data_IF_215376351010
#
_entry.id   IF_215376351010
#
_cell.length_a   1.000
_cell.length_b   1.000
_cell.length_c   1.000
_cell.angle_alpha   90.00
_cell.angle_beta   90.00
_cell.angle_gamma   90.00
#
_symmetry.space_group_name_H-M   'P 1'
#
loop_
_entity.id
_entity.type
_entity.pdbx_description
1 polymer ?
#
# COMPACT_ATOMS: atom_id res chain seq x y z
N UNK A 1 10.01 -55.23 19.89
CA UNK A 1 10.61 -54.00 19.27
C UNK A 1 9.29 -53.20 17.95
N UNK A 2 8.48 -54.00 17.79
CA UNK A 2 7.52 -53.36 17.20
C UNK A 2 6.66 -52.44 18.24
N UNK A 3 6.17 -52.53 19.58
CA UNK A 3 5.73 -51.45 20.47
C UNK A 3 6.61 -50.59 20.80
N UNK A 4 7.81 -50.34 20.38
CA UNK A 4 7.96 -49.00 20.77
C UNK A 4 8.52 -48.31 19.62
N UNK A 5 8.15 -49.05 18.43
CA UNK A 5 8.56 -48.11 17.04
C UNK A 5 7.47 -47.70 17.17
N UNK A 6 5.92 -48.09 17.32
CA UNK A 6 4.84 -47.74 17.41
C UNK A 6 4.34 -46.53 18.45
N UNK A 7 4.45 -46.98 19.74
CA UNK A 7 5.14 -45.74 20.33
C UNK A 7 5.12 -44.36 20.23
N UNK A 8 6.61 -44.51 19.46
CA UNK A 8 7.22 -43.26 18.75
C UNK A 8 6.88 -43.09 17.70
N UNK A 9 5.75 -43.51 16.93
CA UNK A 9 5.04 -42.67 15.41
C UNK A 9 3.95 -42.20 16.36
N UNK A 10 3.59 -42.45 17.29
CA UNK A 10 2.22 -42.13 17.81
C UNK A 10 2.52 -40.70 18.78
N UNK A 11 3.81 -40.92 19.59
CA UNK A 11 4.15 -39.07 20.51
C UNK A 11 4.76 -38.06 18.86
N UNK A 12 5.46 -38.66 17.64
CA UNK A 12 5.83 -37.79 16.84
C UNK A 12 4.51 -37.49 16.23
N UNK A 13 3.60 -37.91 15.97
CA UNK A 13 2.33 -37.44 15.09
C UNK A 13 1.27 -36.71 16.56
N UNK A 14 1.66 -36.78 17.59
CA UNK A 14 0.55 -36.13 18.29
C UNK A 14 1.24 -35.02 18.65
N UNK A 15 2.71 -34.52 18.96
CA UNK A 15 3.70 -33.31 18.95
C UNK A 15 3.27 -32.71 17.59
N UNK A 16 3.27 -32.99 16.10
CA UNK A 16 3.12 -32.38 14.96
C UNK A 16 1.60 -31.82 15.00
N UNK A 17 0.66 -32.68 15.41
CA UNK A 17 -0.92 -32.05 15.48
C UNK A 17 -0.77 -31.08 16.57
N UNK A 18 -0.65 -30.85 17.48
CA UNK A 18 -0.19 -29.97 18.62
C UNK A 18 0.34 -28.59 18.22
N UNK A 19 1.58 -28.56 17.38
CA UNK A 19 1.99 -27.93 16.67
C UNK A 19 0.65 -27.30 15.54
N UNK A 20 0.49 -28.13 14.83
CA UNK A 20 -0.49 -27.32 13.63
C UNK A 20 -1.40 -26.61 14.67
N UNK A 21 -1.79 -27.00 15.79
CA UNK A 21 -3.47 -26.69 16.64
C UNK A 21 -3.00 -25.31 16.83
N UNK A 22 -1.86 -25.49 17.59
CA UNK A 22 -1.16 -23.66 18.03
C UNK A 22 -0.81 -22.70 16.70
N UNK A 23 -0.51 -23.22 15.85
CA UNK A 23 -0.44 -22.40 14.66
C UNK A 23 -2.04 -22.03 14.37
N UNK A 24 -3.01 -23.23 14.31
CA UNK A 24 -4.24 -22.69 13.60
C UNK A 24 -4.84 -21.75 14.53
N UNK A 25 -4.59 -21.62 16.05
CA UNK A 25 -4.81 -21.04 16.96
C UNK A 25 -4.45 -19.82 16.68
N UNK A 26 -2.85 -19.71 16.79
CA UNK A 26 -2.10 -18.44 17.09
C UNK A 26 -2.99 -17.32 15.28
N UNK A 27 -3.11 -18.15 14.32
CA UNK A 27 -3.62 -17.88 12.93
C UNK A 27 -4.80 -17.43 13.66
N UNK A 28 -6.03 -18.01 14.36
CA UNK A 28 -7.10 -17.78 14.45
C UNK A 28 -7.56 -16.28 15.51
N UNK A 29 -6.52 -16.57 16.57
CA UNK A 29 -6.54 -15.18 17.34
C UNK A 29 -5.94 -13.88 16.33
N UNK A 30 -5.32 -14.09 15.42
CA UNK A 30 -4.72 -13.04 14.72
C UNK A 30 -5.71 -12.45 13.98
N UNK A 31 -6.60 -13.48 13.73
CA UNK A 31 -8.31 -13.20 12.88
C UNK A 31 -8.98 -12.69 13.48
N UNK A 32 -9.52 -12.93 15.18
CA UNK A 32 -10.88 -12.61 15.48
C UNK A 32 -10.36 -11.04 16.67
N UNK A 33 -8.76 -10.93 16.86
CA UNK A 33 -8.49 -9.61 17.79
C UNK A 33 -8.15 -8.74 16.51
N UNK A 34 -7.65 -9.09 14.98
CA UNK A 34 -8.02 -7.82 14.00
C UNK A 34 -9.16 -7.57 13.56
N UNK A 35 -10.58 -8.28 14.00
CA UNK A 35 -11.53 -7.87 13.52
C UNK A 35 -12.59 -6.86 14.50
N UNK A 36 -11.93 -6.60 15.77
CA UNK A 36 -12.06 -6.09 17.17
C UNK A 36 -11.64 -4.71 17.15
N UNK A 37 -10.31 -4.18 16.45
CA UNK A 37 -9.71 -2.95 16.82
C UNK A 37 -9.65 -2.36 15.52
N UNK A 38 -10.86 -1.36 15.55
CA UNK A 38 -10.82 0.47 15.20
C UNK A 38 -10.31 1.02 15.02
N UNK A 39 -9.23 1.74 13.59
CA UNK A 39 -8.45 2.69 14.16
C UNK A 39 -8.94 4.05 14.90
N UNK A 40 -8.44 4.63 15.15
CA UNK A 40 -9.07 5.92 16.46
C UNK A 40 -9.14 6.79 15.03
N UNK A 41 -10.12 7.65 14.58
CA UNK A 41 -10.58 8.81 13.52
C UNK A 41 -9.13 9.77 13.75
N UNK A 42 -8.92 10.06 15.07
CA UNK A 42 -7.78 11.27 16.19
C UNK A 42 -6.42 10.57 15.27
N UNK A 43 -6.07 9.59 15.14
CA UNK A 43 -4.31 8.98 14.35
C UNK A 43 -4.46 9.69 13.64
N UNK A 44 -5.25 9.14 12.41
CA UNK A 44 -4.65 9.88 10.84
C UNK A 44 -5.06 11.74 10.58
N UNK A 45 -5.60 12.16 11.26
CA UNK A 45 -6.00 13.60 11.29
C UNK A 45 -4.52 14.25 11.69
N UNK A 46 -4.42 13.27 12.80
CA UNK A 46 -2.86 13.62 13.69
C UNK A 46 -1.75 14.18 12.19
N UNK A 47 -1.79 13.24 11.88
CA UNK A 47 -1.08 13.16 10.51
C UNK A 47 -0.26 14.10 9.47
N UNK A 48 -1.32 15.16 9.74
CA UNK A 48 -1.74 16.24 8.68
C UNK A 48 -3.14 16.10 8.12
N UNK A 49 -3.32 17.89 7.67
CA UNK A 49 -4.86 17.59 7.16
C UNK A 49 -5.13 16.71 5.34
N UNK A 50 -4.07 16.86 4.95
CA UNK A 50 -4.43 16.29 3.23
C UNK A 50 -3.74 15.03 3.43
N UNK A 51 -4.37 14.32 2.86
CA UNK A 51 -3.71 12.85 1.88
C UNK A 51 -3.84 12.83 0.40
N UNK A 52 -2.86 12.81 0.26
CA UNK A 52 -1.98 12.47 -1.56
C UNK A 52 -2.49 11.38 -2.05
N UNK A 53 -3.10 10.78 -3.09
CA UNK A 53 -2.97 9.51 -3.33
C UNK A 53 -3.16 9.21 -4.76
N UNK A 54 -1.74 8.44 -5.09
CA UNK A 54 -2.07 8.53 -6.96
C UNK A 54 -2.45 6.93 -7.02
N UNK A 55 -2.89 7.19 -8.80
CA UNK A 55 -3.40 5.76 -9.16
C UNK A 55 -5.00 5.88 -8.59
N UNK A 56 -5.20 7.36 -8.30
CA UNK A 56 -7.02 7.49 -7.37
C UNK A 56 -8.10 7.25 -8.56
N UNK A 57 -8.28 7.06 -9.58
CA UNK A 57 -9.14 7.43 -10.38
C UNK A 57 -10.19 5.68 -10.01
N UNK A 58 -9.54 4.97 -9.41
CA UNK A 58 -9.98 3.57 -9.93
C UNK A 58 -9.80 2.24 -8.42
N UNK A 59 -9.91 1.34 -8.27
CA UNK A 59 -9.79 0.22 -7.34
C UNK A 59 -9.54 0.69 -6.24
N UNK A 60 -7.81 0.04 -6.03
CA UNK A 60 -7.42 0.41 -4.68
C UNK A 60 -7.08 1.47 -4.11
N UNK A 61 -6.66 2.22 -5.27
CA UNK A 61 -6.48 3.77 -5.07
C UNK A 61 -7.81 4.69 -4.82
N UNK A 62 -8.69 4.34 -5.46
CA UNK A 62 -9.76 5.19 -5.54
C UNK A 62 -10.53 4.72 -4.07
N UNK A 63 -10.23 3.53 -3.53
CA UNK A 63 -10.78 3.16 -1.92
C UNK A 63 -10.10 3.41 -1.14
N UNK A 64 -8.80 3.97 -1.16
CA UNK A 64 -8.14 4.68 -0.06
C UNK A 64 -8.70 5.88 -0.08
N UNK A 65 -8.72 6.72 -1.23
CA UNK A 65 -9.25 8.20 -1.09
C UNK A 65 -10.89 8.37 -0.39
N UNK A 66 -11.78 7.38 -0.64
CA UNK A 66 -13.08 6.80 0.25
C UNK A 66 -12.42 6.79 1.80
N UNK A 67 -12.14 6.09 2.02
CA UNK A 67 -11.77 5.87 3.86
C UNK A 67 -11.02 6.90 4.16
N UNK A 68 -9.83 7.37 3.90
CA UNK A 68 -8.96 8.20 4.30
C UNK A 68 -10.06 9.62 4.30
N UNK A 69 -10.63 10.13 3.46
CA UNK A 69 -11.84 10.42 3.32
C UNK A 69 -13.24 11.01 4.71
N UNK A 70 -13.44 9.73 4.52
CA UNK A 70 -14.62 9.63 6.06
C UNK A 70 -13.86 9.24 7.11
N UNK A 71 -12.64 9.25 7.19
CA UNK A 71 -11.80 9.86 8.58
C UNK A 71 -11.32 10.97 8.88
N UNK A 72 -11.76 11.49 7.56
CA UNK A 72 -11.71 13.32 8.10
C UNK A 72 -10.75 14.02 7.30
N UNK A 73 -10.03 13.72 6.42
CA UNK A 73 -8.54 14.32 5.35
C UNK A 73 -9.27 14.94 4.63
N UNK A 74 -8.37 16.01 3.91
CA UNK A 74 -9.31 16.25 2.70
C UNK A 74 -7.95 15.36 2.15
N UNK A 75 -8.58 15.18 0.81
CA UNK A 75 -7.76 14.37 -0.58
C UNK A 75 -7.38 15.06 -1.65
N UNK A 76 -5.96 14.60 -2.41
CA UNK A 76 -5.89 15.23 -3.56
C UNK A 76 -5.08 13.85 -4.21
N UNK A 77 -6.38 13.85 -5.39
CA UNK A 77 -6.56 12.86 -6.36
C UNK A 77 -5.72 12.44 -7.49
N UNK A 78 -4.39 11.92 -7.55
CA UNK A 78 -3.95 11.60 -9.00
C UNK A 78 -3.72 10.60 -9.63
N UNK A 79 -4.13 10.83 -11.05
CA UNK A 79 -4.11 10.20 -12.21
C UNK A 79 -4.81 10.45 -13.36
N UNK A 80 -4.58 9.22 -14.49
CA UNK A 80 -4.55 9.82 -15.91
C UNK A 80 -5.43 10.10 -16.45
N UNK A 81 -6.86 9.68 -15.99
CA UNK A 81 -8.01 10.17 -16.61
C UNK A 81 -9.32 10.84 -15.54
N UNK A 82 -9.27 11.91 -15.96
CA UNK A 82 -9.64 13.10 -16.06
C UNK A 82 -11.20 12.48 -15.22
N UNK A 83 -12.18 12.54 -15.96
CA UNK A 83 -13.53 12.22 -16.00
C UNK A 83 -13.50 10.94 -14.83
N UNK A 84 -12.50 10.07 -14.21
CA UNK A 84 -12.74 8.87 -13.46
C UNK A 84 -12.51 10.03 -12.16
N UNK A 85 -11.27 11.10 -12.37
CA UNK A 85 -10.98 11.69 -10.98
C UNK A 85 -11.86 12.46 -10.30
N UNK A 86 -13.00 13.22 -11.53
CA UNK A 86 -14.09 14.23 -10.89
C UNK A 86 -15.51 13.25 -10.24
N UNK A 87 -15.30 12.37 -11.03
CA UNK A 87 -16.62 11.40 -10.59
C UNK A 87 -16.21 11.10 -9.37
N UNK A 88 -14.85 10.71 -8.83
CA UNK A 88 -14.48 10.46 -7.76
C UNK A 88 -14.81 11.59 -6.93
N UNK A 89 -13.90 12.27 -6.86
CA UNK A 89 -13.85 13.65 -6.18
C UNK A 89 -15.42 14.43 -5.55
N UNK A 90 -16.20 14.37 -6.64
CA UNK A 90 -17.75 14.05 -6.48
C UNK A 90 -18.72 13.42 -5.41
N UNK A 91 -18.04 12.38 -5.67
CA UNK A 91 -18.78 11.20 -4.81
C UNK A 91 -18.29 11.25 -3.52
N UNK A 92 -17.09 11.64 -3.05
CA UNK A 92 -15.96 11.87 -1.93
C UNK A 92 -16.62 13.57 -1.37
N UNK A 93 -16.70 14.40 -2.00
CA UNK A 93 -17.36 15.77 -1.18
C UNK A 93 -18.83 15.56 -0.91
N UNK A 94 -19.53 14.71 -1.62
CA UNK A 94 -21.30 14.69 -1.43
C UNK A 94 -21.21 13.75 0.00
N UNK A 95 -20.37 12.65 -0.09
CA UNK A 95 -20.64 11.77 0.94
C UNK A 95 -19.66 11.53 2.44
N UNK A 96 -18.87 13.04 2.18
CA UNK A 96 -17.86 12.68 3.62
C UNK A 96 -17.45 14.65 3.72
N UNK A 97 -18.37 15.57 2.55
CA UNK A 97 -17.98 17.21 2.98
C UNK A 97 -16.58 17.39 3.06
N UNK A 98 -15.62 16.47 3.02
CA UNK A 98 -14.18 16.96 3.14
C UNK A 98 -13.92 17.48 1.43
N UNK A 99 -12.98 18.17 0.93
CA UNK A 99 -12.42 18.92 0.09
C UNK A 99 -11.84 17.67 -0.22
N UNK A 100 -11.75 18.17 -1.95
CA UNK A 100 -10.96 16.95 -3.10
C UNK A 100 -10.14 18.21 -3.72
N UNK A 101 -8.85 17.96 -3.82
CA UNK A 101 -8.41 18.36 -5.54
C UNK A 101 -7.50 17.38 -5.98
N UNK A 102 -7.60 17.58 -7.31
CA UNK A 102 -7.32 16.89 -8.82
C UNK A 102 -6.24 17.54 -9.38
N UNK A 103 -5.07 16.52 -9.50
CA UNK A 103 -4.06 16.69 -10.90
C UNK A 103 -4.23 15.50 -11.49
N UNK A 104 -4.49 15.99 -12.95
CA UNK A 104 -4.10 14.73 -13.64
C UNK A 104 -2.73 14.66 -14.27
N UNK A 105 -1.96 13.37 -14.27
CA UNK A 105 -1.20 13.29 -14.23
C UNK A 105 -0.94 11.89 -15.30
N UNK A 106 -0.06 11.66 -16.20
CA UNK A 106 0.60 9.86 -16.51
C UNK A 106 2.19 10.08 -15.45
N UNK A 107 2.50 9.08 -14.69
CA UNK A 107 3.53 8.57 -14.46
C UNK A 107 4.21 7.85 -15.36
N UNK A 108 3.95 7.75 -16.83
CA UNK A 108 4.46 6.97 -17.35
C UNK A 108 5.99 8.11 -18.18
N UNK A 109 5.70 8.93 -17.95
CA UNK A 109 6.22 10.09 -17.88
C UNK A 109 7.03 10.84 -16.86
N UNK A 110 8.43 11.41 -17.41
CA UNK A 110 9.20 12.25 -16.28
C UNK A 110 9.11 13.85 -15.83
N UNK A 111 8.37 14.60 -16.81
CA UNK A 111 8.87 15.55 -16.65
C UNK A 111 7.05 16.25 -16.03
N UNK A 112 6.90 15.81 -14.91
CA UNK A 112 5.57 15.72 -14.59
C UNK A 112 5.40 16.24 -12.63
N UNK A 113 6.64 15.78 -12.03
CA UNK A 113 6.90 16.08 -10.77
C UNK A 113 6.98 17.92 -10.66
N UNK A 114 7.10 18.46 -11.14
CA UNK A 114 7.19 19.90 -10.99
C UNK A 114 5.90 20.72 -10.68
N UNK A 115 4.85 20.34 -11.97
CA UNK A 115 3.75 20.34 -11.84
C UNK A 115 3.09 19.96 -10.54
N UNK A 116 3.51 18.67 -10.59
CA UNK A 116 3.00 17.96 -9.16
C UNK A 116 3.40 19.03 -8.34
N UNK A 117 4.34 19.27 -7.84
CA UNK A 117 4.94 20.06 -6.73
C UNK A 117 4.42 21.16 -6.76
N UNK A 118 4.03 21.78 -7.69
CA UNK A 118 3.31 23.48 -8.08
C UNK A 118 1.67 23.24 -7.37
N UNK A 119 1.15 22.08 -7.47
CA UNK A 119 0.21 21.59 -7.05
C UNK A 119 -0.44 21.43 -5.66
N UNK A 120 0.76 21.03 -5.28
CA UNK A 120 0.89 20.40 -3.57
C UNK A 120 1.30 21.54 -3.05
N UNK A 121 1.86 22.79 -3.22
CA UNK A 121 2.15 23.90 -2.79
C UNK A 121 1.34 24.63 -1.48
N UNK A 122 1.22 24.42 -0.48
CA UNK A 122 0.53 25.13 0.30
C UNK A 122 -0.23 24.05 1.57
N UNK A 123 -0.03 22.64 0.74
CA UNK A 123 -0.79 21.91 1.14
C UNK A 123 0.26 21.17 2.89
N UNK A 124 -0.76 20.73 3.86
CA UNK A 124 -0.22 19.87 5.16
C UNK A 124 -0.38 18.54 4.68
N UNK A 125 0.61 18.10 3.68
CA UNK A 125 0.14 16.49 3.34
C UNK A 125 1.02 15.84 4.53
N UNK A 126 -0.39 15.11 5.11
CA UNK A 126 -0.05 14.08 6.16
C UNK A 126 0.49 12.27 5.88
N UNK A 127 -0.63 12.35 4.54
CA UNK A 127 -0.25 10.73 4.13
C UNK A 127 0.10 11.19 2.89
N UNK A 128 0.77 10.05 2.17
CA UNK A 128 1.13 10.03 0.79
C UNK A 128 0.72 8.37 0.47
N UNK A 129 -0.24 8.31 -0.46
CA UNK A 129 -0.40 6.77 -0.88
C UNK A 129 0.38 6.28 -2.59
N UNK A 130 1.35 6.05 -2.58
CA UNK A 130 1.98 5.35 -3.86
C UNK A 130 1.52 4.05 -3.88
N UNK A 131 0.15 4.43 -5.17
CA UNK A 131 -0.92 3.18 -5.41
C UNK A 131 -0.57 2.87 -7.09
N UNK A 132 -0.23 3.96 -7.66
CA UNK A 132 -0.22 3.89 -8.92
C UNK A 132 1.25 2.24 -9.55
N UNK A 133 0.75 2.05 -10.73
CA UNK A 133 1.55 0.86 -11.19
C UNK A 133 1.08 0.70 -12.38
N UNK A 134 1.62 -0.21 -13.20
CA UNK A 134 1.25 -1.28 -14.56
C UNK A 134 1.64 -1.97 -14.51
N UNK A 135 0.83 -3.21 -14.99
CA UNK A 135 1.73 -4.36 -15.53
C UNK A 135 1.77 -4.26 -16.90
N UNK A 136 2.92 -4.42 -17.67
CA UNK A 136 3.09 -4.41 -19.36
C UNK A 136 2.25 -5.47 -19.93
N UNK A 137 2.52 -6.75 -19.17
CA UNK A 137 1.22 -8.14 -20.27
C UNK A 137 0.38 -8.52 -19.26
N UNK A 138 -0.39 -8.08 -19.76
CA UNK A 138 -1.60 -9.04 -18.86
C UNK A 138 -1.43 -10.40 -18.57
N UNK A 139 -1.15 -11.05 -20.11
CA UNK A 139 -0.71 -12.71 -20.09
C UNK A 139 0.90 -12.76 -20.16
N UNK A 140 1.52 -14.19 -19.13
CA UNK A 140 2.41 -14.19 -18.62
C UNK A 140 3.02 -14.18 -20.07
N UNK A 141 4.45 -13.56 -20.10
CA UNK A 141 5.15 -13.64 -21.20
C UNK A 141 6.80 -13.99 -21.34
N UNK A 142 7.80 -14.12 -22.41
CA UNK A 142 8.92 -14.40 -21.82
C UNK A 142 9.69 -12.78 -22.13
N UNK A 143 10.61 -12.41 -21.78
CA UNK A 143 11.19 -10.93 -21.49
C UNK A 143 11.60 -10.34 -23.00
N UNK A 144 11.44 -11.05 -23.98
CA UNK A 144 11.82 -10.85 -25.06
C UNK A 144 11.05 -10.56 -25.87
N UNK A 145 9.44 -11.10 -25.71
CA UNK A 145 7.95 -11.20 -26.30
C UNK A 145 7.28 -10.40 -25.98
N UNK A 146 7.66 -9.21 -24.86
CA UNK A 146 7.31 -8.56 -24.28
C UNK A 146 7.27 -7.19 -24.70
N UNK A 147 6.11 -6.16 -24.91
CA UNK A 147 6.14 -4.77 -25.64
C UNK A 147 6.76 -4.16 -25.09
N UNK A 148 7.79 -2.94 -25.82
CA UNK A 148 9.12 -2.28 -25.62
C UNK A 148 7.39 -1.00 -24.62
N UNK A 149 7.64 -1.35 -23.63
CA UNK A 149 7.17 -0.37 -22.38
C UNK A 149 8.04 -0.33 -20.78
N UNK A 150 9.44 -1.37 -21.44
CA UNK A 150 10.08 -1.04 -20.55
C UNK A 150 10.15 0.49 -19.84
N UNK A 151 10.46 1.28 -20.95
CA UNK A 151 10.86 2.59 -19.92
C UNK A 151 9.06 3.27 -18.71
N UNK A 152 8.02 3.04 -19.97
CA UNK A 152 6.83 3.66 -18.98
C UNK A 152 6.71 2.20 -17.41
N UNK A 153 7.07 1.50 -17.30
CA UNK A 153 6.98 0.42 -16.51
C UNK A 153 8.07 0.53 -15.54
N UNK A 154 9.50 1.45 -16.08
CA UNK A 154 9.92 1.90 -14.63
C UNK A 154 9.64 3.00 -14.59
N UNK A 155 8.73 4.32 -14.99
CA UNK A 155 8.44 5.51 -14.84
C UNK A 155 7.22 5.49 -14.02
N UNK A 156 6.74 4.32 -14.39
CA UNK A 156 5.20 4.15 -13.66
C UNK A 156 5.21 3.56 -12.12
N UNK A 157 6.38 2.29 -12.27
CA UNK A 157 6.13 1.70 -10.93
C UNK A 157 7.17 1.79 -10.11
N UNK A 158 8.44 2.40 -10.28
CA UNK A 158 9.78 2.40 -9.68
C UNK A 158 10.16 4.09 -9.15
N UNK A 159 9.88 5.14 -10.65
CA UNK A 159 10.67 6.27 -10.93
C UNK A 159 9.27 6.85 -9.96
N UNK A 160 8.03 6.90 -9.89
CA UNK A 160 6.99 7.25 -9.36
C UNK A 160 7.04 7.53 -8.09
N UNK A 161 7.28 6.23 -7.66
CA UNK A 161 7.19 6.12 -6.08
C UNK A 161 8.55 7.26 -5.64
N UNK A 162 9.72 6.72 -5.78
CA UNK A 162 11.03 7.33 -5.52
C UNK A 162 10.52 8.83 -5.66
N UNK A 163 9.85 9.47 -6.74
CA UNK A 163 9.77 11.00 -6.91
C UNK A 163 8.88 11.46 -5.78
N UNK A 164 7.77 10.92 -6.07
CA UNK A 164 6.41 11.27 -5.07
C UNK A 164 6.73 11.33 -3.34
N UNK A 165 7.52 10.42 -3.16
CA UNK A 165 8.22 9.78 -2.14
C UNK A 165 9.42 11.60 -1.86
N UNK A 166 10.14 11.36 -2.58
CA UNK A 166 10.79 12.75 -2.35
C UNK A 166 10.69 14.19 -2.45
N UNK A 167 9.48 14.46 -2.95
CA UNK A 167 8.75 15.28 -2.61
C UNK A 167 7.96 15.74 -2.08
N UNK A 168 7.41 14.95 -0.89
CA UNK A 168 6.37 14.84 0.33
C UNK A 168 7.05 14.59 1.89
N UNK A 169 8.07 13.57 1.32
CA UNK A 169 8.92 13.13 2.64
C UNK A 169 9.66 14.57 2.91
N UNK A 170 10.45 15.37 2.43
CA UNK A 170 11.16 16.75 2.55
C UNK A 170 10.01 17.55 3.44
N UNK A 171 8.47 17.54 3.57
CA UNK A 171 7.54 18.27 4.01
C UNK A 171 7.15 17.47 5.71
N UNK A 172 7.08 16.03 5.55
CA UNK A 172 6.66 15.38 6.69
C UNK A 172 8.24 15.21 7.43
N UNK A 173 9.47 14.99 6.85
CA UNK A 173 10.25 15.00 8.11
C UNK A 173 10.60 16.42 8.79
N UNK A 174 10.47 17.42 8.66
CA UNK A 174 10.66 19.23 8.88
C UNK A 174 9.53 19.00 9.78
N UNK A 175 8.55 18.46 9.95
CA UNK A 175 7.14 18.66 10.98
C UNK A 175 7.54 17.02 11.89
N UNK A 176 8.30 16.15 11.69
CA UNK A 176 8.94 14.93 12.55
C UNK A 176 7.23 14.21 12.71
N UNK A 177 6.46 13.97 11.09
CA UNK A 177 5.57 13.62 11.48
C UNK A 177 5.10 13.49 9.60
N UNK A 178 4.42 12.11 9.70
CA UNK A 178 4.03 11.70 8.21
C UNK A 178 3.91 10.24 8.00
N UNK A 179 3.11 9.79 7.06
CA UNK A 179 3.03 8.73 7.04
C UNK A 179 2.80 8.52 5.57
N UNK A 180 3.54 7.26 4.90
CA UNK A 180 3.79 6.83 3.39
C UNK A 180 3.42 5.54 3.28
N UNK A 181 2.52 5.23 2.54
CA UNK A 181 2.06 3.90 1.75
C UNK A 181 2.33 3.64 0.19
N UNK A 182 3.67 3.17 0.40
CA UNK A 182 3.97 2.19 -0.83
C UNK A 182 2.72 0.86 -1.50
N UNK A 183 2.15 0.96 -2.36
CA UNK A 183 1.74 -0.34 -2.45
C UNK A 183 2.25 -1.07 -3.28
N UNK A 184 2.77 -2.27 -2.86
CA UNK A 184 3.84 -3.14 -3.93
C UNK A 184 2.67 -4.51 -4.04
N UNK A 185 2.93 -5.36 -4.77
CA UNK A 185 2.41 -7.04 -4.92
C UNK A 185 2.88 -8.27 -4.56
N UNK A 186 1.98 -8.99 -4.58
CA UNK A 186 1.99 -10.29 -4.45
C UNK A 186 3.52 -10.89 -5.03
N UNK A 187 3.39 -10.42 -6.13
CA UNK A 187 5.03 -11.11 -6.81
C UNK A 187 6.08 -10.50 -6.25
N UNK A 188 6.36 -9.74 -5.74
CA UNK A 188 7.68 -9.35 -5.07
C UNK A 188 8.26 -9.94 -3.94
N UNK A 189 7.72 -10.77 -3.82
CA UNK A 189 8.34 -11.88 -2.66
C UNK A 189 8.95 -12.84 -3.05
N UNK A 190 9.28 -13.95 -4.34
CA UNK A 190 10.07 -14.46 -4.84
C UNK A 190 10.13 -13.63 -6.69
N UNK A 191 11.08 -14.55 -7.34
CA UNK A 191 11.11 -13.99 -8.99
C UNK A 191 10.00 -14.67 -9.54
N UNK A 192 9.06 -14.14 -10.54
CA UNK A 192 8.20 -14.78 -11.01
C UNK A 192 8.52 -14.46 -12.42
N UNK A 193 8.97 -15.74 -12.79
CA UNK A 193 9.09 -16.25 -14.52
C UNK A 193 7.82 -15.60 -15.23
N UNK A 194 8.39 -15.10 -16.44
CA UNK A 194 7.14 -14.56 -17.51
C UNK A 194 6.85 -13.13 -17.00
N UNK A 195 6.86 -12.75 -15.74
CA UNK A 195 6.13 -11.32 -14.92
C UNK A 195 7.72 -10.63 -15.03
N UNK A 196 9.02 -10.57 -15.46
CA UNK A 196 10.18 -10.32 -14.48
C UNK A 196 10.26 -9.01 -14.23
N UNK A 197 10.24 -8.11 -15.03
CA UNK A 197 9.75 -6.76 -15.39
C UNK A 197 9.02 -5.57 -13.72
N UNK A 198 7.83 -6.42 -14.07
CA UNK A 198 7.00 -5.80 -12.75
C UNK A 198 7.01 -6.43 -11.49
N UNK A 199 7.51 -8.06 -11.64
CA UNK A 199 8.05 -8.59 -10.21
C UNK A 199 9.42 -7.79 -9.75
N UNK A 200 10.04 -7.82 -10.37
CA UNK A 200 11.61 -6.54 -9.64
C UNK A 200 10.91 -5.36 -9.41
N UNK A 201 10.25 -4.66 -10.27
CA UNK A 201 9.45 -3.36 -10.05
C UNK A 201 8.73 -3.45 -8.49
N UNK A 202 8.18 -4.66 -8.23
CA UNK A 202 7.58 -4.57 -6.82
C UNK A 202 8.70 -5.09 -5.91
N UNK A 203 9.30 -5.41 -5.97
CA UNK A 203 10.39 -6.24 -5.23
C UNK A 203 11.59 -4.86 -4.87
N UNK A 204 11.54 -3.88 -5.81
CA UNK A 204 11.91 -2.67 -5.69
C UNK A 204 11.10 -1.81 -4.64
N UNK A 205 10.16 -1.39 -4.91
CA UNK A 205 9.26 -0.81 -3.97
C UNK A 205 9.49 -1.45 -2.27
N UNK A 206 9.49 -2.43 -1.85
CA UNK A 206 9.05 -3.32 -1.09
C UNK A 206 10.48 -3.25 0.18
N UNK A 207 11.96 -3.04 -0.98
CA UNK A 207 13.31 -3.22 -0.20
C UNK A 207 13.75 -0.93 0.11
N UNK A 208 12.89 -0.55 -1.11
CA UNK A 208 13.43 0.61 -0.96
C UNK A 208 12.40 1.31 0.20
N UNK A 209 11.13 0.81 0.50
CA UNK A 209 10.11 1.03 2.08
C UNK A 209 10.56 1.12 2.95
N UNK A 210 11.36 0.24 3.24
CA UNK A 210 11.99 -0.97 4.33
C UNK A 210 13.36 0.05 4.57
N UNK A 211 14.03 0.51 3.82
CA UNK A 211 15.47 1.35 3.67
C UNK A 211 15.24 2.72 4.54
N UNK A 212 14.15 3.41 3.75
CA UNK A 212 13.49 4.27 4.15
C UNK A 212 12.75 4.22 5.49
N UNK A 213 12.03 3.27 5.97
CA UNK A 213 11.63 3.17 7.14
C UNK A 213 12.89 3.01 8.43
N UNK A 214 13.79 2.44 8.41
CA UNK A 214 14.76 2.73 8.96
C UNK A 214 15.12 3.98 9.14
N UNK A 215 15.68 4.66 7.96
CA UNK A 215 16.02 6.17 8.00
C UNK A 215 15.42 7.02 8.77
N UNK A 216 14.12 7.01 8.62
CA UNK A 216 13.47 8.09 8.65
C UNK A 216 12.52 7.85 10.10
N UNK A 217 12.70 6.29 10.88
CA UNK A 217 12.30 6.12 12.06
C UNK A 217 12.64 7.12 13.30
N UNK A 218 13.79 7.88 13.34
CA UNK A 218 14.01 8.39 14.61
C UNK A 218 13.27 9.87 13.76
N UNK A 219 12.87 10.18 12.90
CA UNK A 219 12.06 11.77 12.72
C UNK A 219 10.78 11.39 12.86
N UNK A 220 10.14 9.89 13.44
CA UNK A 220 8.67 9.68 13.43
C UNK A 220 7.81 10.20 12.37
N UNK A 221 8.49 9.74 10.75
CA UNK A 221 7.96 9.51 9.99
C UNK A 221 7.95 8.12 9.35
N UNK A 222 6.58 7.54 9.22
CA UNK A 222 6.15 6.10 9.42
C UNK A 222 6.28 5.69 7.74
N UNK A 223 6.72 4.94 7.33
CA UNK A 223 6.93 4.26 5.59
C UNK A 223 6.75 3.04 5.67
N UNK A 224 5.86 2.36 4.67
CA UNK A 224 5.80 1.07 4.78
C UNK A 224 5.39 0.58 3.12
N UNK A 225 5.76 -0.88 3.12
CA UNK A 225 5.17 -1.46 1.57
C UNK A 225 4.23 -2.21 1.97
N UNK A 226 2.87 -2.33 1.20
CA UNK A 226 1.91 -3.03 1.50
C UNK A 226 1.88 -4.07 0.42
N UNK A 227 1.31 -5.22 0.82
CA UNK A 227 1.03 -6.18 -0.10
C UNK A 227 -0.18 -6.97 -0.06
N UNK A 228 -0.23 -7.03 -1.03
CA UNK A 228 -2.32 -7.70 -1.16
C UNK A 228 -2.42 -9.22 -1.51
N UNK A 229 -1.53 -9.96 -0.94
CA UNK A 229 -1.35 -11.37 -1.20
C UNK A 229 -2.32 -12.55 -0.81
N UNK A 230 -3.18 -11.84 0.23
CA UNK A 230 -3.48 -12.96 1.23
C UNK A 230 -5.01 -12.84 0.74
N UNK A 231 -5.86 -12.18 -0.70
CA UNK A 231 -7.03 -12.21 -0.47
C UNK A 231 -7.29 -11.82 -2.10
N UNK A 232 -8.18 -13.14 -2.73
CA UNK A 232 -8.22 -13.35 -3.70
C UNK A 232 -8.81 -12.56 -4.54
N UNK A 233 -8.93 -11.98 -5.50
CA UNK A 233 -9.49 -10.92 -6.30
C UNK A 233 -10.41 -10.05 -6.57
N UNK A 234 -11.33 -11.11 -6.55
CA UNK A 234 -13.07 -11.16 -5.97
C UNK A 234 -13.54 -10.54 -4.55
N UNK A 235 -12.63 -10.60 -3.86
CA UNK A 235 -12.64 -9.54 -2.38
C UNK A 235 -12.59 -8.63 -2.64
N UNK A 236 -11.51 -7.38 -3.62
CA UNK A 236 -11.46 -6.18 -3.97
C UNK A 236 -12.59 -5.42 -4.28
N UNK A 237 -13.71 -6.10 -4.52
CA UNK A 237 -14.56 -5.22 -5.00
C UNK A 237 -15.98 -5.34 -4.20
N UNK A 238 -15.56 -5.50 -2.69
CA UNK A 238 -16.34 -6.39 -2.01
C UNK A 238 -16.32 -4.43 -0.92
N UNK A 239 -17.13 -3.96 -0.75
CA UNK A 239 -17.57 -2.69 0.65
C UNK A 239 -17.02 -2.84 2.18
N UNK A 240 -16.85 -3.98 1.80
CA UNK A 240 -16.35 -4.89 3.32
C UNK A 240 -15.28 -4.83 3.45
N UNK A 241 -14.37 -5.17 2.36
CA UNK A 241 -12.88 -5.40 1.94
C UNK A 241 -11.83 -4.42 2.01
N UNK A 242 -12.27 -3.13 1.28
CA UNK A 242 -11.33 -2.21 1.28
C UNK A 242 -11.66 -1.37 2.13
N UNK A 243 -12.50 -1.45 3.49
CA UNK A 243 -12.67 -0.92 4.97
C UNK A 243 -11.30 -2.20 5.78
N UNK A 244 -10.94 -3.39 4.85
CA UNK A 244 -9.99 -4.33 5.71
C UNK A 244 -9.00 -4.60 5.64
N UNK A 245 -8.77 -3.84 4.01
CA UNK A 245 -7.25 -3.38 3.78
C UNK A 245 -6.15 -2.25 4.14
N UNK A 246 -7.28 -1.14 4.09
CA UNK A 246 -6.72 0.25 5.00
C UNK A 246 -6.48 -0.26 6.48
N UNK A 247 -6.99 -0.86 7.22
CA UNK A 247 -7.16 -1.69 8.37
C UNK A 247 -5.97 -2.31 8.74
N UNK A 248 -5.60 -3.03 7.91
CA UNK A 248 -4.42 -3.70 7.51
C UNK A 248 -2.88 -2.70 7.78
N UNK A 249 -2.91 -2.07 6.80
CA UNK A 249 -1.68 -1.43 6.42
C UNK A 249 -0.95 -0.33 7.57
N UNK A 250 -2.45 -0.12 8.17
CA UNK A 250 -2.02 0.73 9.63
C UNK A 250 -2.00 0.20 10.67
N UNK A 251 -2.07 -1.21 10.72
CA UNK A 251 -1.37 -2.26 11.71
C UNK A 251 -0.02 -2.50 11.22
N UNK A 252 0.68 -2.58 10.38
CA UNK A 252 1.82 -2.53 9.94
C UNK A 252 2.91 -1.18 11.03
N UNK A 253 2.15 -0.22 10.51
CA UNK A 253 2.64 1.23 10.99
C UNK A 253 2.69 1.37 12.51
N UNK A 254 1.90 1.09 12.88
CA UNK A 254 2.29 0.98 14.67
C UNK A 254 3.22 -0.31 15.20
N UNK A 255 3.39 -0.89 14.39
CA UNK A 255 4.97 -2.01 14.59
C UNK A 255 6.18 -0.97 14.50
N UNK A 256 6.16 0.06 13.71
CA UNK A 256 7.66 0.30 13.11
C UNK A 256 7.83 1.36 14.10
N UNK A 257 6.39 2.14 14.82
CA UNK A 257 6.44 3.36 15.89
C UNK A 257 6.81 3.09 16.96
N UNK A 258 7.17 1.52 17.48
CA UNK A 258 7.70 1.76 19.15
C UNK A 258 9.20 1.63 18.71
N UNK A 259 9.78 3.18 18.25
CA UNK A 259 11.32 2.79 19.24
C UNK A 259 11.36 4.18 20.56
N UNK A 260 11.51 3.74 21.54
CA UNK A 260 11.57 5.07 22.60
C UNK A 260 11.65 6.29 22.21
#
# INVERSE_FOLDING_TARGET
MGDVLEQFFILTGLLVCLACLVKCMRFSRCILLNYWKVLPKPFLRSMGQWAVITGAGDGIGKAYSFELARRGLDVVLISRTLEKLEATATEIEQTTGRSVKIIQTDFTKDDIYEHIKEKLTGLEIGILVNNVGMLPNLLPSHFLNAPDEIQSVIHCNITSVVKMTQLILKHMESRRKGLILNISSGIALFPWPLYSMYSASKAFVCTFSKALQEEYRAKEVIIQAGFLSLIPAWAFYSGAFQRLLLTHYVAYLKLNTKVR
#
